data_IF_362875905030
#
_entry.id   IF_362875905030
#
_cell.length_a   1.000
_cell.length_b   1.000
_cell.length_c   1.000
_cell.angle_alpha   90.00
_cell.angle_beta   90.00
_cell.angle_gamma   90.00
#
_symmetry.space_group_name_H-M   'P 1'
#
loop_
_entity.id
_entity.type
_entity.pdbx_description
1 polymer ?
#
# COMPACT_ATOMS: atom_id res chain seq x y z
N UNK A 1 -9.81 -1.43 23.47
CA UNK A 1 -9.97 -0.61 22.55
C UNK A 1 -9.62 -0.82 20.91
N UNK A 2 -10.51 -1.40 19.71
CA UNK A 2 -10.39 -1.62 18.70
C UNK A 2 -9.18 -0.54 18.02
N UNK A 3 -7.91 -1.34 17.76
CA UNK A 3 -7.03 -0.45 16.99
C UNK A 3 -7.26 -0.30 15.50
N UNK A 4 -6.97 0.48 15.13
CA UNK A 4 -6.69 1.05 13.79
C UNK A 4 -6.24 0.29 13.03
N UNK A 5 -7.07 -0.80 11.75
CA UNK A 5 -6.01 -1.47 11.22
C UNK A 5 -5.76 -0.91 9.45
N UNK A 6 -4.30 -1.12 9.38
CA UNK A 6 -4.16 -0.81 7.63
C UNK A 6 -3.98 -1.74 7.20
N UNK A 7 -4.51 -2.27 5.65
CA UNK A 7 -4.41 -3.65 4.52
C UNK A 7 -3.52 -2.99 4.12
N UNK A 8 -2.85 -3.71 3.31
CA UNK A 8 -2.21 -3.04 2.16
C UNK A 8 -2.08 -4.64 1.32
N UNK A 9 -2.45 -4.56 -0.21
CA UNK A 9 -2.59 -5.72 -0.99
C UNK A 9 -2.29 -5.54 -2.21
N UNK A 10 -1.59 -6.23 -2.77
CA UNK A 10 -1.53 -6.03 -4.69
C UNK A 10 -2.86 -6.78 -5.00
N UNK A 11 -3.30 -6.47 -6.18
CA UNK A 11 -4.34 -6.67 -7.21
C UNK A 11 -3.77 -6.35 -8.68
N UNK A 12 -5.02 -6.62 -9.60
CA UNK A 12 -4.45 -6.29 -10.73
C UNK A 12 -5.46 -4.75 -11.11
N UNK A 13 -4.47 -3.87 -12.24
CA UNK A 13 -4.74 -2.79 -12.60
C UNK A 13 -4.83 -2.47 -13.78
N UNK A 14 -5.26 -1.05 -14.24
CA UNK A 14 -4.88 -0.98 -15.71
C UNK A 14 -3.89 -1.32 -16.13
N UNK A 15 -2.71 -1.08 -15.55
CA UNK A 15 -1.18 -1.24 -16.08
C UNK A 15 -0.70 -2.34 -15.38
N UNK A 16 -1.15 -3.28 -15.05
CA UNK A 16 -0.19 -4.75 -14.29
C UNK A 16 -1.00 -4.92 -12.67
N UNK A 17 -0.02 -5.57 -12.25
CA UNK A 17 -0.64 -5.63 -10.83
C UNK A 17 0.13 -4.44 -9.92
N UNK A 18 -1.12 -3.73 -9.08
CA UNK A 18 -0.55 -3.00 -8.47
C UNK A 18 -0.74 -2.71 -6.81
N UNK A 19 -0.04 -2.11 -6.31
CA UNK A 19 0.00 -1.89 -4.92
C UNK A 19 -0.98 -1.03 -4.31
N UNK A 20 -2.18 -1.16 -3.19
CA UNK A 20 -2.60 -0.06 -2.73
C UNK A 20 -3.01 -0.31 -1.10
N UNK A 21 -3.58 0.23 -0.38
CA UNK A 21 -3.82 0.31 0.97
C UNK A 21 -4.89 0.75 1.59
N UNK A 22 -5.74 0.47 2.48
CA UNK A 22 -6.75 1.23 3.14
C UNK A 22 -6.48 1.01 4.72
N UNK A 23 -7.50 1.49 5.14
CA UNK A 23 -7.46 2.06 6.72
C UNK A 23 -8.91 1.92 7.44
N UNK A 24 -9.01 0.84 8.35
CA UNK A 24 -10.11 0.48 9.18
C UNK A 24 -10.31 1.28 9.76
N UNK A 25 -11.68 2.18 10.08
CA UNK A 25 -12.12 3.14 10.82
C UNK A 25 -12.88 2.43 11.69
N UNK A 26 -12.60 1.83 12.99
CA UNK A 26 -13.63 1.29 13.95
C UNK A 26 -14.63 2.11 14.76
N UNK A 27 -14.64 3.32 14.66
CA UNK A 27 -15.93 4.29 14.82
C UNK A 27 -16.56 4.11 13.84
N UNK A 28 -16.83 3.71 12.90
CA UNK A 28 -17.98 3.54 11.62
C UNK A 28 -17.67 2.39 11.48
N UNK A 29 -16.84 1.84 11.39
CA UNK A 29 -16.99 -0.25 10.85
C UNK A 29 -16.86 0.08 9.65
N UNK A 30 -16.06 0.73 8.98
CA UNK A 30 -15.78 0.71 7.48
C UNK A 30 -14.26 1.09 7.58
N UNK A 31 -13.97 0.62 5.93
CA UNK A 31 -12.78 1.06 5.42
C UNK A 31 -12.56 2.11 4.48
N UNK A 32 -11.23 2.70 4.77
CA UNK A 32 -11.15 3.99 3.89
C UNK A 32 -11.44 3.41 2.49
N UNK A 33 -11.79 4.31 1.59
CA UNK A 33 -11.26 4.39 0.27
C UNK A 33 -9.75 4.16 -0.12
N UNK A 34 -9.46 2.64 -1.33
CA UNK A 34 -8.20 2.63 -1.36
C UNK A 34 -7.50 3.14 -2.12
N UNK A 35 -6.36 3.40 -1.62
CA UNK A 35 -5.14 4.47 -1.71
C UNK A 35 -4.08 3.90 -2.60
N UNK A 36 -4.10 4.13 -4.05
CA UNK A 36 -2.70 3.80 -4.60
C UNK A 36 -1.41 4.09 -4.29
N UNK A 37 -0.72 3.27 -4.25
CA UNK A 37 0.56 3.44 -3.80
C UNK A 37 1.77 3.29 -4.77
N UNK A 38 1.38 2.61 -5.76
CA UNK A 38 2.43 1.91 -6.58
C UNK A 38 2.44 2.85 -8.13
N UNK A 39 3.42 3.83 -8.46
CA UNK A 39 3.33 4.46 -9.54
C UNK A 39 2.75 3.84 -10.83
N UNK A 40 1.69 4.33 -11.50
CA UNK A 40 1.44 3.38 -12.58
C UNK A 40 1.87 4.22 -13.72
N UNK A 41 2.49 5.39 -13.97
CA UNK A 41 3.10 5.95 -14.99
C UNK A 41 4.78 5.00 -15.88
N UNK A 42 4.97 4.42 -14.98
CA UNK A 42 6.56 3.55 -14.97
C UNK A 42 6.68 2.58 -14.91
N UNK A 43 5.63 1.77 -13.89
CA UNK A 43 5.25 0.32 -13.68
C UNK A 43 4.36 -0.38 -13.96
N UNK A 44 4.70 -1.78 -14.60
CA UNK A 44 3.54 -2.66 -15.08
C UNK A 44 3.67 -3.80 -13.76
N UNK A 45 4.27 -3.58 -12.69
CA UNK A 45 4.31 -4.64 -11.74
C UNK A 45 5.18 -4.27 -10.30
N UNK A 46 4.00 -4.50 -9.26
CA UNK A 46 4.22 -3.73 -8.00
C UNK A 46 3.58 -4.96 -7.44
N UNK A 47 4.13 -5.24 -6.10
CA UNK A 47 3.66 -6.56 -5.62
C UNK A 47 4.52 -6.99 -3.87
N UNK A 48 3.70 -7.48 -3.39
CA UNK A 48 4.59 -8.28 -2.21
C UNK A 48 4.92 -6.88 -1.28
N UNK A 49 3.57 -6.22 -0.72
CA UNK A 49 3.66 -4.84 0.04
C UNK A 49 3.96 -5.79 1.51
N UNK A 50 4.68 -4.96 2.01
CA UNK A 50 4.49 -4.67 3.74
C UNK A 50 4.79 -3.49 4.66
N UNK A 51 4.05 -4.00 5.57
CA UNK A 51 3.65 -2.72 6.61
C UNK A 51 4.66 -2.98 7.92
N UNK A 52 5.00 -1.33 8.16
CA UNK A 52 5.44 -1.57 9.71
C UNK A 52 4.97 -0.35 10.22
N UNK A 53 4.73 -0.07 11.42
CA UNK A 53 4.18 0.57 12.40
C UNK A 53 5.22 0.82 13.27
N UNK A 54 5.32 2.52 13.44
CA UNK A 54 6.28 3.33 14.30
C UNK A 54 5.67 3.28 15.65
N UNK A 55 6.10 3.77 16.69
CA UNK A 55 5.69 3.84 18.27
C UNK A 55 4.95 4.44 18.67
N UNK A 56 4.99 5.91 17.37
CA UNK A 56 3.94 7.12 16.87
C UNK A 56 2.21 6.47 16.81
N UNK A 57 2.16 5.20 16.17
CA UNK A 57 1.22 4.42 15.01
C UNK A 57 1.04 4.93 13.46
N UNK A 58 2.39 5.43 13.37
CA UNK A 58 2.15 5.63 11.99
C UNK A 58 2.69 4.75 10.90
N UNK A 59 1.94 4.60 9.98
CA UNK A 59 2.52 3.56 9.30
C UNK A 59 3.31 3.30 7.79
N UNK A 60 4.16 2.62 7.98
CA UNK A 60 5.29 2.88 6.28
C UNK A 60 4.69 1.41 5.55
N UNK A 61 4.62 1.73 4.49
CA UNK A 61 4.39 0.62 3.08
C UNK A 61 5.67 0.51 2.43
N UNK A 62 6.28 -0.42 1.98
CA UNK A 62 7.06 -0.91 1.36
C UNK A 62 6.97 -1.88 0.06
N UNK A 63 7.10 -2.14 -0.87
CA UNK A 63 6.53 -3.05 -2.08
C UNK A 63 7.83 -3.00 -2.82
N UNK A 64 7.70 -4.34 -3.67
CA UNK A 64 8.56 -4.85 -4.95
C UNK A 64 8.11 -4.00 -5.91
N UNK A 65 8.38 -3.03 -6.58
CA UNK A 65 8.22 -2.00 -8.22
C UNK A 65 9.28 -2.73 -9.27
N UNK A 66 8.98 -3.07 -10.78
CA UNK A 66 9.58 -2.94 -11.59
C UNK A 66 9.19 -1.44 -12.51
N UNK A 67 10.44 -0.89 -12.43
CA UNK A 67 10.63 0.27 -13.04
C UNK A 67 11.04 0.47 -14.65
N UNK A 68 10.43 -0.32 -15.38
CA UNK A 68 10.85 -0.36 -16.70
C UNK A 68 12.27 -1.15 -16.93
N UNK A 69 13.39 -1.46 -15.82
CA UNK A 69 14.64 -2.05 -16.22
C UNK A 69 14.64 -3.20 -15.31
N UNK A 70 14.47 -2.91 -13.94
CA UNK A 70 14.46 -3.93 -12.45
C UNK A 70 13.57 -3.50 -11.75
N UNK A 71 13.30 -4.98 -10.80
CA UNK A 71 12.34 -4.37 -9.50
C UNK A 71 13.39 -3.73 -8.61
N UNK A 72 12.94 -2.54 -7.91
CA UNK A 72 13.23 -2.18 -6.73
C UNK A 72 12.64 -1.97 -5.93
N UNK A 73 12.84 -1.46 -4.45
CA UNK A 73 12.00 -1.32 -3.48
C UNK A 73 11.09 -0.23 -3.25
N UNK A 74 9.95 -0.29 -3.20
CA UNK A 74 9.91 1.69 -2.93
C UNK A 74 9.53 1.53 -1.86
N UNK A 75 8.65 2.88 -1.23
CA UNK A 75 8.00 3.19 0.12
C UNK A 75 7.11 4.21 -0.09
N UNK A 76 6.62 4.36 1.08
CA UNK A 76 5.63 5.24 0.90
C UNK A 76 5.02 5.64 2.55
N UNK A 77 5.02 6.64 2.77
CA UNK A 77 4.07 6.74 4.43
C UNK A 77 2.52 6.42 4.03
N UNK A 78 2.11 6.20 5.12
CA UNK A 78 0.49 6.36 5.13
C UNK A 78 0.00 7.27 5.70
N UNK A 79 -1.38 7.51 5.28
CA UNK A 79 -1.65 9.26 5.96
C UNK A 79 -2.67 8.13 7.41
#
# INVERSE_FOLDING_TARGET
AAGNVTAAWYQDGPRGLQVQAARYDPSTARWSAATLLSDTRTTVEASFPALAVDAAGSVTAAWQQYNGWRTVVMASRLP
#
